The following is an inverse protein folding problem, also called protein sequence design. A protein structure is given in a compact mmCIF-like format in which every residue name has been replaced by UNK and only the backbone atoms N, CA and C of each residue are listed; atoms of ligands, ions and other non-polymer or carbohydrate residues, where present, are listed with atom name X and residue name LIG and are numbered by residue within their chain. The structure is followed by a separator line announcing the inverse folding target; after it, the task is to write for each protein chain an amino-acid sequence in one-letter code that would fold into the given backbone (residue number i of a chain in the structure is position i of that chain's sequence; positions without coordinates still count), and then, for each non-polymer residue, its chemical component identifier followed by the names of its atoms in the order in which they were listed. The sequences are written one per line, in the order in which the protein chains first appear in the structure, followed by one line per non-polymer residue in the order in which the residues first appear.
data_IF_628782692049
#
_entry.id   IF_628782692049
#
_cell.length_a   1.000
_cell.length_b   1.000
_cell.length_c   1.000
_cell.angle_alpha   90.00
_cell.angle_beta   90.00
_cell.angle_gamma   90.00
#
_symmetry.space_group_name_H-M   'P 1'
#
loop_
_entity.id
_entity.type
_entity.pdbx_description
1 polymer ?
#
# COMPACT_ATOMS: atom_id res chain seq x y z
N UNK A 1 82.74 -19.91 82.73
CA UNK A 1 83.18 -19.12 82.38
C UNK A 1 81.66 -18.38 81.00
N UNK A 2 81.10 -17.41 81.95
CA UNK A 2 79.89 -16.60 81.19
C UNK A 2 80.26 -15.42 80.58
N UNK A 3 80.25 -15.51 78.97
CA UNK A 3 80.75 -14.44 78.14
C UNK A 3 79.51 -13.20 78.19
N UNK A 4 79.71 -12.38 78.38
CA UNK A 4 79.28 -11.19 78.52
C UNK A 4 78.28 -10.70 76.64
N UNK A 5 77.35 -10.95 77.00
CA UNK A 5 76.92 -10.15 75.23
C UNK A 5 76.70 -8.76 75.57
N UNK A 6 77.66 -8.23 74.86
CA UNK A 6 77.18 -6.53 74.56
C UNK A 6 76.47 -5.78 73.62
N UNK A 7 76.18 -4.93 74.55
CA UNK A 7 74.59 -4.14 73.56
C UNK A 7 74.61 -3.68 72.41
N UNK A 8 75.89 -3.56 72.25
CA UNK A 8 76.49 -3.19 70.69
C UNK A 8 76.20 -4.41 69.66
N UNK A 9 76.11 -5.38 69.93
CA UNK A 9 76.66 -6.62 68.99
C UNK A 9 74.87 -6.87 68.93
N UNK A 10 74.17 -6.79 69.98
CA UNK A 10 72.68 -6.65 70.06
C UNK A 10 72.17 -5.19 69.19
N UNK A 11 73.26 -4.17 69.03
CA UNK A 11 71.85 -3.16 68.17
C UNK A 11 72.63 -3.48 66.75
N UNK A 12 73.49 -4.09 66.51
CA UNK A 12 73.98 -3.79 64.69
C UNK A 12 73.05 -5.17 64.27
N UNK A 13 72.89 -6.52 65.26
CA UNK A 13 72.16 -7.53 64.22
C UNK A 13 70.46 -6.96 64.59
N UNK A 14 70.09 -5.94 65.58
CA UNK A 14 68.74 -5.56 65.03
C UNK A 14 68.71 -4.57 63.76
N UNK A 15 69.61 -3.60 63.70
CA UNK A 15 69.96 -2.84 62.87
C UNK A 15 70.24 -3.47 61.19
N UNK A 16 70.62 -4.74 60.97
CA UNK A 16 70.49 -5.63 59.81
C UNK A 16 69.27 -6.12 59.97
N UNK A 17 68.64 -6.53 60.49
CA UNK A 17 67.52 -7.11 60.47
C UNK A 17 66.41 -6.27 59.91
N UNK A 18 66.43 -5.20 60.55
CA UNK A 18 65.42 -3.78 59.98
C UNK A 18 65.95 -3.81 58.61
N UNK A 19 68.04 -3.58 58.05
CA UNK A 19 67.81 -3.86 56.93
C UNK A 19 67.39 -4.67 56.10
N UNK A 20 67.37 -5.85 56.43
CA UNK A 20 66.65 -7.08 55.88
C UNK A 20 65.24 -6.98 55.28
N UNK A 21 64.52 -6.81 56.22
CA UNK A 21 62.80 -6.36 56.29
C UNK A 21 62.65 -5.13 55.42
N UNK A 22 63.34 -4.06 55.08
CA UNK A 22 63.36 -3.11 54.48
C UNK A 22 63.99 -3.47 53.04
N UNK A 23 64.58 -3.87 52.69
CA UNK A 23 65.02 -5.21 51.76
C UNK A 23 64.18 -5.83 51.32
N UNK A 24 63.49 -6.86 51.91
CA UNK A 24 62.20 -7.61 51.31
C UNK A 24 61.09 -6.60 50.65
N UNK A 25 60.73 -5.56 51.84
CA UNK A 25 59.58 -5.15 51.49
C UNK A 25 59.79 -4.25 50.75
N UNK A 26 61.01 -3.71 50.42
CA UNK A 26 61.29 -2.94 49.03
C UNK A 26 61.12 -3.92 47.47
N UNK A 27 62.12 -5.04 47.48
CA UNK A 27 61.64 -6.15 46.84
C UNK A 27 60.30 -6.26 46.31
N UNK A 28 59.42 -6.71 47.36
CA UNK A 28 57.63 -6.91 47.61
C UNK A 28 57.20 -6.02 46.82
N UNK A 29 57.85 -4.30 46.89
CA UNK A 29 57.06 -3.32 46.30
C UNK A 29 57.13 -3.42 44.85
N UNK A 30 58.38 -3.40 44.58
CA UNK A 30 58.86 -3.36 43.20
C UNK A 30 58.05 -4.88 42.48
N UNK A 31 58.07 -6.14 43.04
CA UNK A 31 57.26 -7.19 42.32
C UNK A 31 55.92 -6.60 42.19
N UNK A 32 55.12 -6.23 42.94
CA UNK A 32 53.83 -5.85 43.12
C UNK A 32 53.33 -4.61 42.26
N UNK A 33 54.76 -3.69 42.13
CA UNK A 33 54.56 -2.43 41.36
C UNK A 33 54.67 -2.83 39.76
N UNK A 34 55.04 -4.00 39.41
CA UNK A 34 56.12 -4.50 37.95
C UNK A 34 54.61 -5.43 37.60
N UNK A 35 53.49 -5.94 38.48
CA UNK A 35 52.61 -6.55 37.67
C UNK A 35 51.84 -5.83 37.47
N UNK A 36 51.60 -5.51 35.80
CA UNK A 36 50.24 -5.21 35.34
C UNK A 36 49.45 -5.96 35.43
N UNK A 37 48.16 -5.45 35.88
CA UNK A 37 46.76 -6.17 35.97
C UNK A 37 46.45 -6.14 34.43
N UNK A 38 46.27 -7.66 34.13
CA UNK A 38 45.71 -7.78 32.92
C UNK A 38 44.69 -7.37 32.75
N UNK A 39 44.04 -6.63 32.34
CA UNK A 39 42.94 -5.77 31.88
C UNK A 39 42.46 -7.38 31.48
N UNK A 40 41.05 -8.06 32.08
CA UNK A 40 40.84 -9.09 30.98
C UNK A 40 39.58 -8.34 30.38
N UNK A 41 39.49 -8.12 29.21
CA UNK A 41 38.96 -8.00 27.79
C UNK A 41 38.46 -8.92 27.62
N UNK A 42 36.64 -8.67 27.27
CA UNK A 42 36.34 -9.93 26.44
C UNK A 42 36.52 -9.87 25.10
N UNK A 43 36.20 -11.12 24.71
CA UNK A 43 36.36 -11.42 23.25
C UNK A 43 34.91 -12.40 22.45
N UNK A 44 34.91 -11.52 21.31
CA UNK A 44 34.06 -12.47 20.48
C UNK A 44 34.89 -12.95 19.20
N UNK A 45 34.43 -14.02 18.47
CA UNK A 45 35.19 -15.19 18.04
C UNK A 45 33.82 -14.01 16.54
N UNK A 46 34.57 -14.19 15.35
CA UNK A 46 33.81 -14.48 13.94
C UNK A 46 33.00 -14.99 13.72
N UNK A 47 31.89 -15.27 13.46
CA UNK A 47 31.26 -16.61 13.15
C UNK A 47 30.87 -16.56 11.55
N UNK A 48 30.81 -17.75 11.02
CA UNK A 48 30.02 -18.19 9.61
C UNK A 48 28.96 -18.14 9.24
N UNK A 49 28.34 -17.46 8.33
CA UNK A 49 26.60 -17.49 8.15
C UNK A 49 26.64 -16.98 6.97
N UNK A 50 25.22 -16.77 6.57
CA UNK A 50 25.10 -16.21 5.76
C UNK A 50 24.49 -14.81 6.21
N UNK A 51 24.59 -13.56 5.41
CA UNK A 51 24.55 -12.07 5.36
C UNK A 51 23.64 -11.84 4.36
N UNK A 52 22.71 -11.00 4.41
CA UNK A 52 21.68 -10.41 3.05
C UNK A 52 21.90 -8.81 3.42
N UNK A 53 22.08 -7.90 2.97
CA UNK A 53 22.04 -6.45 3.21
C UNK A 53 20.44 -6.49 2.81
N UNK A 54 19.47 -5.88 3.14
CA UNK A 54 18.30 -5.37 3.23
C UNK A 54 17.59 -4.12 3.21
N UNK A 55 16.97 -3.71 2.44
CA UNK A 55 15.91 -2.58 3.17
C UNK A 55 14.53 -2.53 3.36
N UNK A 56 14.39 -1.98 3.98
CA UNK A 56 13.01 -2.56 4.78
C UNK A 56 11.91 -1.35 4.21
N UNK A 57 10.69 -1.80 3.11
CA UNK A 57 9.57 -0.90 3.17
C UNK A 57 8.51 -0.85 3.76
N UNK A 58 7.91 0.33 4.26
CA UNK A 58 6.45 -0.27 5.15
C UNK A 58 5.23 0.09 4.04
N UNK A 59 4.24 -1.07 4.69
CA UNK A 59 2.79 -0.91 3.81
C UNK A 59 2.09 -1.43 4.00
N UNK A 60 1.44 -2.07 3.20
CA UNK A 60 0.07 -3.33 2.96
C UNK A 60 0.40 -3.79 2.03
N UNK A 61 -0.94 -5.13 2.84
CA UNK A 61 -1.18 -5.90 1.50
C UNK A 61 -2.83 -5.33 0.80
N UNK A 62 -2.38 -5.24 0.03
CA UNK A 62 -4.16 -4.96 -1.21
C UNK A 62 -3.64 -5.81 -2.39
N UNK A 63 -5.43 -5.89 -3.07
CA UNK A 63 -5.59 -7.03 -3.88
C UNK A 63 -4.97 -6.18 -5.48
N UNK A 64 -4.54 -6.84 -5.93
CA UNK A 64 -3.83 -6.43 -7.93
C UNK A 64 -4.80 -5.47 -8.03
N UNK A 65 -6.26 -5.36 -8.09
CA UNK A 65 -7.18 -5.04 -8.84
C UNK A 65 -8.67 -4.74 -7.61
N UNK A 66 -8.96 -4.07 -7.68
CA UNK A 66 -9.90 -3.14 -6.42
C UNK A 66 -10.87 -2.45 -7.65
N UNK A 67 -12.56 -3.07 -7.60
CA UNK A 67 -13.79 -2.94 -8.72
C UNK A 67 -14.41 -2.25 -7.82
N UNK A 68 -14.64 -1.09 -7.75
CA UNK A 68 -15.97 -0.44 -7.22
C UNK A 68 -16.87 -0.27 -8.50
N UNK A 69 -17.93 -1.00 -7.78
CA UNK A 69 -19.55 -1.05 -8.33
C UNK A 69 -20.41 0.14 -7.74
N UNK A 70 -20.65 0.45 -8.90
CA UNK A 70 -21.33 2.44 -9.17
C UNK A 70 -22.20 2.29 -9.24
N UNK A 71 -23.63 2.34 -9.01
CA UNK A 71 -24.73 2.54 -9.65
C UNK A 71 -24.79 3.80 -11.51
N UNK A 72 -25.68 2.95 -11.81
CA UNK A 72 -25.81 3.60 -13.20
C UNK A 72 -26.69 4.87 -13.37
N UNK A 73 -27.33 5.17 -12.08
CA UNK A 73 -28.99 6.06 -12.09
C UNK A 73 -28.75 6.24 -10.32
N UNK A 74 -29.02 7.83 -9.86
CA UNK A 74 -29.34 8.38 -8.88
C UNK A 74 -30.62 7.84 -8.09
N UNK A 75 -30.19 7.39 -6.77
CA UNK A 75 -31.55 6.51 -6.10
C UNK A 75 -31.27 6.27 -4.68
N UNK A 76 -32.34 5.20 -4.05
CA UNK A 76 -31.77 5.07 -2.75
C UNK A 76 -31.52 3.98 -2.67
N UNK A 77 -30.98 3.34 -2.32
CA UNK A 77 -30.97 1.82 -1.78
C UNK A 77 -31.65 1.10 -1.02
N UNK A 78 -32.67 0.18 -2.20
CA UNK A 78 -33.80 -0.69 -1.88
C UNK A 78 -33.79 -2.24 -1.14
N UNK A 79 -32.54 -2.77 -1.80
CA UNK A 79 -31.73 -3.89 -1.01
C UNK A 79 -30.54 -3.94 -1.48
N UNK A 80 -30.02 -4.41 -0.46
CA UNK A 80 -28.23 -4.96 -0.45
C UNK A 80 -28.54 -6.40 -0.30
N UNK A 81 -27.87 -7.16 -1.27
CA UNK A 81 -27.73 -8.76 -1.43
C UNK A 81 -26.92 -9.44 -1.40
N UNK A 82 -25.65 -9.22 -0.98
CA UNK A 82 -24.37 -9.41 -0.60
C UNK A 82 -23.89 -8.65 1.04
N UNK A 83 -23.10 -9.54 1.17
CA UNK A 83 -22.09 -9.19 2.65
C UNK A 83 -21.02 -9.15 2.09
N UNK A 84 -20.14 -8.50 3.01
CA UNK A 84 -18.82 -8.46 2.90
C UNK A 84 -17.90 -9.57 3.22
N UNK A 85 -17.26 -10.03 2.13
CA UNK A 85 -16.75 -11.59 2.34
C UNK A 85 -17.10 -12.86 1.43
N UNK A 86 -18.64 -12.43 0.82
CA UNK A 86 -19.34 -13.18 -0.26
C UNK A 86 -18.61 -13.56 -1.54
N UNK A 87 -18.27 -14.33 -2.24
CA UNK A 87 -18.46 -14.71 -3.43
C UNK A 87 -19.39 -14.32 -4.73
N UNK A 88 -18.71 -13.11 -5.71
CA UNK A 88 -20.18 -12.58 -6.81
C UNK A 88 -18.93 -13.19 -7.67
N UNK A 89 -19.78 -13.48 -9.00
CA UNK A 89 -19.12 -13.29 -10.48
C UNK A 89 -19.88 -12.61 -11.22
N UNK A 90 -19.49 -11.90 -12.22
CA UNK A 90 -19.73 -10.99 -13.11
C UNK A 90 -21.43 -11.54 -13.42
N UNK A 91 -21.95 -10.36 -13.59
CA UNK A 91 -23.62 -10.15 -13.91
C UNK A 91 -24.09 -10.37 -12.80
N UNK A 92 -23.81 -10.72 -11.27
CA UNK A 92 -24.66 -11.58 -10.55
C UNK A 92 -25.41 -9.94 -9.71
N UNK A 93 -26.52 -10.13 -9.21
CA UNK A 93 -27.41 -9.34 -8.66
C UNK A 93 -26.70 -8.68 -6.82
N UNK A 94 -26.20 -7.62 -7.06
CA UNK A 94 -25.61 -7.14 -5.73
C UNK A 94 -26.32 -6.37 -4.98
N UNK A 95 -27.20 -5.18 -5.70
CA UNK A 95 -28.12 -4.16 -5.08
C UNK A 95 -29.34 -4.01 -5.98
N UNK A 96 -30.20 -3.01 -5.13
CA UNK A 96 -31.43 -2.99 -6.16
C UNK A 96 -31.40 -1.50 -5.44
N UNK A 97 -32.39 -0.79 -6.34
CA UNK A 97 -32.37 0.66 -6.41
C UNK A 97 -33.48 1.15 -6.09
N UNK A 98 -34.35 2.03 -5.45
CA UNK A 98 -35.38 2.53 -5.59
C UNK A 98 -35.32 3.91 -6.02
N UNK A 99 -36.04 4.24 -7.38
CA UNK A 99 -35.99 6.14 -8.09
C UNK A 99 -36.86 6.92 -6.86
N UNK A 100 -36.04 7.57 -6.55
CA UNK A 100 -36.90 8.98 -6.19
C UNK A 100 -36.82 9.83 -7.01
N UNK A 101 -39.02 10.15 -7.51
CA UNK A 101 -38.64 11.12 -8.85
C UNK A 101 -38.58 12.83 -8.27
N UNK A 102 -37.74 13.48 -9.19
CA UNK A 102 -37.51 14.96 -8.67
C UNK A 102 -39.32 15.51 -8.96
N UNK A 103 -40.12 16.27 -7.87
CA UNK A 103 -41.43 16.63 -8.12
C UNK A 103 -41.06 17.64 -9.52
N UNK A 104 -40.09 18.20 -9.29
CA UNK A 104 -40.09 19.62 -9.84
C UNK A 104 -39.92 18.86 -11.66
N UNK A 105 -39.29 17.88 -11.71
CA UNK A 105 -39.28 16.83 -13.41
C UNK A 105 -40.72 16.32 -13.86
N UNK A 106 -40.90 15.83 -12.72
CA UNK A 106 -42.38 15.08 -13.05
C UNK A 106 -43.39 16.72 -12.98
N UNK A 107 -43.47 17.70 -12.48
CA UNK A 107 -44.43 18.92 -12.81
C UNK A 107 -43.92 19.52 -14.42
N UNK A 108 -42.89 19.19 -14.38
CA UNK A 108 -42.20 19.98 -15.97
C UNK A 108 -42.91 19.28 -17.19
N UNK A 109 -42.48 17.55 -17.17
CA UNK A 109 -42.63 16.49 -17.98
C UNK A 109 -44.60 16.43 -18.06
N UNK A 110 -45.37 16.44 -17.05
CA UNK A 110 -46.41 16.94 -17.01
C UNK A 110 -47.11 18.45 -18.13
N UNK A 111 -46.41 19.25 -18.18
CA UNK A 111 -46.46 20.28 -18.51
C UNK A 111 -46.55 20.06 -19.93
N UNK A 112 -45.38 19.63 -20.28
CA UNK A 112 -45.26 19.68 -21.68
C UNK A 112 -46.26 18.32 -22.51
N UNK A 113 -46.84 17.42 -21.48
CA UNK A 113 -47.92 16.48 -21.96
C UNK A 113 -49.36 17.77 -22.23
N UNK A 114 -49.81 18.64 -21.04
CA UNK A 114 -50.39 19.48 -21.07
C UNK A 114 -50.50 20.46 -22.46
N UNK A 115 -49.24 20.66 -22.93
CA UNK A 115 -49.04 21.84 -24.10
C UNK A 115 -49.08 20.88 -25.25
N UNK A 116 -48.52 19.46 -25.48
CA UNK A 116 -49.28 18.62 -26.27
C UNK A 116 -50.36 18.12 -26.89
N UNK A 117 -51.18 18.30 -25.51
CA UNK A 117 -52.20 18.18 -25.70
C UNK A 117 -53.02 19.15 -27.02
N UNK A 118 -52.86 20.39 -25.83
CA UNK A 118 -53.26 21.37 -26.49
C UNK A 118 -52.85 21.40 -28.14
N UNK A 119 -51.96 21.31 -28.56
CA UNK A 119 -51.21 21.27 -30.26
C UNK A 119 -52.44 20.11 -31.40
N UNK A 120 -52.00 19.36 -30.32
CA UNK A 120 -53.30 18.14 -31.03
C UNK A 120 -54.41 18.83 -30.76
N UNK A 121 -55.64 19.63 -30.25
CA UNK A 121 -56.69 19.79 -30.41
C UNK A 121 -56.59 21.21 -31.26
N UNK A 122 -55.29 21.82 -31.37
CA UNK A 122 -55.27 23.10 -32.20
C UNK A 122 -55.37 22.18 -33.83
N UNK A 123 -54.58 21.35 -34.12
CA UNK A 123 -54.39 20.63 -35.36
C UNK A 123 -55.32 19.94 -35.92
N UNK A 124 -56.11 18.66 -35.00
CA UNK A 124 -57.58 18.38 -35.08
C UNK A 124 -58.10 19.45 -35.49
N UNK A 125 -58.65 20.44 -34.84
CA UNK A 125 -59.22 21.68 -35.50
C UNK A 125 -59.02 22.51 -36.92
N UNK A 126 -57.74 22.59 -37.24
CA UNK A 126 -57.32 22.58 -38.36
C UNK A 126 -57.79 22.16 -39.46
N UNK A 127 -57.32 20.37 -39.25
CA UNK A 127 -58.08 18.99 -40.22
C UNK A 127 -59.24 19.26 -40.50
N UNK A 128 -60.15 19.40 -39.59
CA UNK A 128 -61.66 19.55 -39.36
C UNK A 128 -62.06 20.51 -40.65
N UNK A 129 -61.22 22.00 -40.09
CA UNK A 129 -61.72 22.94 -41.17
C UNK A 129 -61.43 22.66 -42.57
N UNK A 130 -59.97 22.06 -42.68
CA UNK A 130 -59.58 21.59 -43.93
C UNK A 130 -60.32 20.78 -44.89
N UNK A 131 -60.49 19.30 -43.74
CA UNK A 131 -61.44 18.92 -44.42
C UNK A 131 -63.12 19.14 -44.81
N UNK A 132 -63.20 20.06 -44.49
CA UNK A 132 -64.76 20.68 -45.04
C UNK A 132 -64.43 21.28 -46.21
N UNK A 133 -63.22 22.29 -46.14
CA UNK A 133 -63.22 23.17 -47.39
C UNK A 133 -62.57 22.33 -48.39
N UNK A 134 -62.13 20.81 -48.57
CA UNK A 134 -61.42 20.33 -49.81
C UNK A 134 -63.00 19.45 -50.14
N UNK A 135 -63.67 19.07 -49.42
CA UNK A 135 -64.98 18.32 -49.62
C UNK A 135 -66.12 19.64 -50.39
N UNK A 136 -66.08 21.02 -50.10
CA UNK A 136 -66.31 21.76 -50.85
C UNK A 136 -65.48 21.83 -52.54
N UNK A 137 -64.53 22.19 -52.12
CA UNK A 137 -63.85 22.37 -53.50
C UNK A 137 -63.82 20.78 -54.30
N UNK A 138 -63.59 19.80 -53.84
CA UNK A 138 -64.10 18.41 -54.74
C UNK A 138 -65.32 18.58 -55.46
N UNK A 139 -66.45 18.63 -54.37
CA UNK A 139 -67.65 19.25 -55.25
C UNK A 139 -67.70 19.95 -56.78
N UNK A 140 -67.41 21.41 -55.78
CA UNK A 140 -67.22 22.06 -57.21
C UNK A 140 -66.36 22.16 -58.61
N UNK A 141 -65.28 21.40 -58.16
CA UNK A 141 -64.41 20.53 -59.52
C UNK A 141 -64.84 19.55 -60.21
N UNK A 142 -65.62 18.94 -59.69
CA UNK A 142 -67.02 17.72 -60.30
C UNK A 142 -68.22 18.47 -60.89
N UNK A 143 -68.22 19.60 -60.15
CA UNK A 143 -69.17 20.53 -61.34
C UNK A 143 -68.51 21.29 -62.76
N UNK A 144 -66.95 21.14 -62.68
CA UNK A 144 -66.00 22.11 -63.95
C UNK A 144 -66.10 23.48 -63.21
N UNK A 145 -66.73 24.25 -61.77
CA UNK A 145 -66.68 25.40 -61.42
C UNK A 145 -65.58 26.00 -61.07
N UNK A 146 -64.41 25.20 -60.60
CA UNK A 146 -63.21 25.45 -60.54
C UNK A 146 -61.99 25.33 -61.22
N UNK A 147 -60.87 25.58 -61.12
CA UNK A 147 -59.67 24.85 -62.32
C UNK A 147 -58.86 23.49 -61.38
N UNK A 148 -58.26 22.84 -62.35
CA UNK A 148 -57.51 21.72 -61.54
C UNK A 148 -56.36 22.48 -60.55
N UNK A 149 -55.86 23.39 -60.86
CA UNK A 149 -55.33 23.87 -59.87
C UNK A 149 -55.19 24.09 -58.77
N UNK A 150 -56.69 24.91 -58.51
CA UNK A 150 -57.15 25.11 -57.38
C UNK A 150 -57.62 23.77 -56.58
N UNK A 151 -58.06 22.89 -57.38
CA UNK A 151 -58.49 20.97 -56.59
C UNK A 151 -56.97 21.02 -55.96
N UNK A 152 -56.28 20.92 -56.61
CA UNK A 152 -54.65 20.62 -56.21
C UNK A 152 -54.14 20.92 -55.09
N UNK A 153 -54.69 22.75 -54.65
CA UNK A 153 -53.80 23.48 -53.72
C UNK A 153 -54.58 23.14 -52.85
N UNK A 154 -55.98 22.68 -52.62
CA UNK A 154 -56.68 22.06 -51.61
C UNK A 154 -56.17 20.97 -51.16
N UNK A 155 -55.93 19.90 -51.97
CA UNK A 155 -55.63 18.52 -51.85
C UNK A 155 -54.73 18.80 -50.44
N UNK A 156 -53.40 19.87 -51.23
CA UNK A 156 -51.88 19.62 -50.45
C UNK A 156 -52.32 20.54 -49.23
N UNK A 157 -53.30 21.09 -49.10
CA UNK A 157 -53.56 21.90 -47.55
C UNK A 157 -53.95 20.48 -46.64
N UNK A 158 -55.26 19.88 -47.29
CA UNK A 158 -55.73 18.79 -46.39
C UNK A 158 -54.67 18.18 -45.88
N UNK A 159 -53.54 17.80 -46.93
CA UNK A 159 -52.58 17.07 -46.68
C UNK A 159 -51.75 17.01 -45.34
N UNK A 160 -51.32 18.45 -45.58
CA UNK A 160 -50.75 19.25 -44.59
C UNK A 160 -51.17 19.38 -43.27
N UNK A 161 -52.33 19.78 -43.45
CA UNK A 161 -52.98 19.42 -42.01
C UNK A 161 -53.20 17.94 -41.42
N UNK A 162 -52.87 17.24 -41.87
CA UNK A 162 -52.94 15.44 -42.22
C UNK A 162 -51.86 15.47 -41.25
N UNK A 163 -50.58 16.05 -41.92
CA UNK A 163 -48.90 16.03 -41.33
C UNK A 163 -48.62 16.71 -39.92
N UNK A 164 -49.74 17.61 -39.65
CA UNK A 164 -49.53 18.37 -38.47
C UNK A 164 -50.22 17.64 -37.36
N UNK A 165 -51.42 17.02 -37.64
CA UNK A 165 -51.81 16.86 -36.50
C UNK A 165 -51.03 14.85 -36.09
N UNK A 166 -50.31 14.59 -37.28
CA UNK A 166 -49.91 13.32 -37.47
C UNK A 166 -47.91 13.50 -35.96
N UNK A 167 -47.83 15.14 -36.50
CA UNK A 167 -46.86 16.02 -35.84
C UNK A 167 -46.64 16.30 -34.53
N UNK A 168 -48.27 16.63 -34.45
CA UNK A 168 -48.41 16.69 -32.70
C UNK A 168 -48.93 15.16 -32.04
N UNK A 169 -49.37 14.62 -32.41
CA UNK A 169 -49.59 13.01 -32.32
C UNK A 169 -47.72 12.33 -31.44
N UNK A 170 -47.07 12.59 -32.49
CA UNK A 170 -45.38 12.16 -32.05
C UNK A 170 -44.94 13.43 -30.95
N UNK A 171 -44.77 14.53 -30.99
CA UNK A 171 -45.45 15.72 -29.79
C UNK A 171 -45.40 14.70 -28.62
N UNK A 172 -47.08 14.47 -28.58
CA UNK A 172 -47.48 13.91 -27.34
C UNK A 172 -46.88 12.59 -27.32
N UNK A 173 -46.41 11.83 -27.77
CA UNK A 173 -45.92 10.44 -27.60
C UNK A 173 -44.55 10.77 -27.12
N UNK A 174 -43.77 11.65 -27.32
CA UNK A 174 -42.64 12.18 -27.04
C UNK A 174 -42.33 12.43 -25.47
N UNK A 175 -43.26 13.83 -24.99
CA UNK A 175 -44.11 13.91 -23.80
C UNK A 175 -44.35 12.81 -22.82
N UNK A 176 -45.16 12.08 -23.44
CA UNK A 176 -45.44 10.98 -22.30
C UNK A 176 -43.93 10.08 -22.29
N UNK A 177 -42.92 10.10 -22.68
CA UNK A 177 -41.90 8.75 -22.15
C UNK A 177 -41.00 9.78 -21.50
N UNK A 178 -41.09 11.20 -22.08
CA UNK A 178 -39.95 11.93 -20.99
C UNK A 178 -40.86 11.70 -19.49
N UNK A 179 -42.07 11.99 -19.52
CA UNK A 179 -42.63 12.07 -18.37
C UNK A 179 -42.62 10.36 -17.44
N UNK A 180 -42.85 9.23 -18.18
CA UNK A 180 -42.41 8.36 -17.98
C UNK A 180 -40.69 8.11 -17.31
N UNK A 181 -40.07 8.95 -18.18
CA UNK A 181 -38.50 8.63 -17.56
C UNK A 181 -38.78 9.71 -16.09
N UNK A 182 -39.07 10.89 -15.83
CA UNK A 182 -39.03 11.29 -15.06
C UNK A 182 -39.54 10.65 -13.90
N UNK A 183 -40.27 9.77 -14.04
CA UNK A 183 -40.92 8.59 -12.74
C UNK A 183 -40.38 7.54 -12.51
N UNK A 184 -39.92 6.91 -13.56
CA UNK A 184 -39.40 5.49 -13.54
C UNK A 184 -37.72 5.50 -14.04
N UNK A 185 -37.17 6.44 -14.30
CA UNK A 185 -36.07 6.79 -14.49
C UNK A 185 -35.63 6.27 -15.79
N UNK A 186 -36.44 5.21 -16.49
CA UNK A 186 -36.43 4.76 -17.98
C UNK A 186 -37.64 4.52 -18.60
N UNK A 187 -37.61 4.34 -19.78
CA UNK A 187 -38.84 3.92 -20.87
C UNK A 187 -38.78 2.14 -21.00
N UNK A 188 -40.01 1.48 -21.24
CA UNK A 188 -40.07 0.27 -21.03
C UNK A 188 -38.44 -0.26 -22.01
N UNK A 189 -38.53 0.17 -23.37
CA UNK A 189 -37.34 -0.31 -24.19
C UNK A 189 -36.05 0.31 -24.16
N UNK A 190 -35.60 1.29 -23.14
CA UNK A 190 -34.49 1.22 -22.47
C UNK A 190 -34.43 0.86 -20.92
N UNK A 191 -35.15 0.12 -20.57
CA UNK A 191 -35.97 -0.65 -19.11
C UNK A 191 -34.11 -1.65 -18.94
N UNK A 192 -33.41 -2.47 -19.95
CA UNK A 192 -32.79 -2.92 -19.95
C UNK A 192 -31.38 -2.13 -19.49
N UNK A 193 -30.96 -0.99 -20.14
CA UNK A 193 -30.14 -0.38 -20.42
C UNK A 193 -30.07 0.82 -18.77
N UNK A 194 -31.33 1.15 -18.50
CA UNK A 194 -31.08 1.79 -17.17
C UNK A 194 -32.16 0.97 -15.79
N UNK A 195 -31.22 0.18 -15.01
CA UNK A 195 -31.58 -0.80 -14.30
C UNK A 195 -31.27 -0.63 -12.85
N UNK A 196 -32.70 -0.49 -12.66
CA UNK A 196 -32.43 -0.26 -10.81
C UNK A 196 -31.51 -1.53 -10.04
N UNK A 197 -31.40 -2.55 -10.77
CA UNK A 197 -30.59 -3.50 -10.39
C UNK A 197 -29.19 -3.05 -10.41
N UNK A 198 -28.19 -3.46 -9.42
CA UNK A 198 -26.79 -3.72 -9.92
C UNK A 198 -26.14 -4.47 -9.82
N UNK A 199 -25.43 -4.94 -10.70
CA UNK A 199 -24.81 -6.24 -11.03
C UNK A 199 -23.27 -5.88 -10.80
N UNK A 200 -22.35 -7.05 -10.03
CA UNK A 200 -21.28 -7.24 -10.39
C UNK A 200 -20.53 -7.13 -11.63
N UNK A 201 -19.57 -6.39 -11.58
CA UNK A 201 -18.86 -6.57 -13.08
C UNK A 201 -17.60 -6.96 -13.17
N UNK A 202 -17.43 -7.68 -11.97
CA UNK A 202 -16.48 -8.67 -11.86
C UNK A 202 -16.41 -10.04 -10.83
N UNK A 203 -15.40 -10.74 -11.33
CA UNK A 203 -15.66 -12.42 -10.36
C UNK A 203 -14.61 -11.74 -8.96
N UNK A 204 -14.98 -11.96 -7.94
CA UNK A 204 -14.21 -11.78 -6.93
C UNK A 204 -14.89 -11.47 -5.58
N UNK A 205 -14.17 -11.69 -4.37
CA UNK A 205 -14.61 -11.28 -2.90
C UNK A 205 -15.22 -10.23 -3.06
N UNK A 206 -16.56 -9.54 -2.10
CA UNK A 206 -16.62 -8.89 -1.71
C UNK A 206 -15.78 -7.81 -0.40
N UNK A 207 -15.41 -6.81 -0.76
CA UNK A 207 -14.39 -6.44 -0.12
C UNK A 207 -14.82 -5.63 1.06
N UNK A 208 -15.81 -4.89 0.67
CA UNK A 208 -16.81 -4.07 0.90
C UNK A 208 -18.00 -3.30 0.99
N UNK A 209 -19.00 -3.43 1.86
CA UNK A 209 -20.34 -2.84 1.39
C UNK A 209 -20.29 -1.86 2.28
N UNK A 210 -20.38 0.27 1.81
CA UNK A 210 -19.96 1.14 2.45
C UNK A 210 -21.17 1.49 2.86
N UNK A 211 -22.73 0.80 1.50
CA UNK A 211 -23.94 1.59 2.02
C UNK A 211 -24.95 0.85 2.55
N UNK A 212 -25.94 1.33 3.18
CA UNK A 212 -27.06 0.78 3.72
C UNK A 212 -28.42 0.45 3.03
N UNK A 213 -29.37 0.06 3.42
CA UNK A 213 -30.66 -0.11 2.54
C UNK A 213 -31.04 1.63 3.13
N UNK A 214 -31.93 2.17 2.14
CA UNK A 214 -32.18 3.27 2.37
C UNK A 214 -30.91 4.37 2.58
N UNK A 215 -29.99 4.29 1.82
CA UNK A 215 -28.82 5.25 1.83
C UNK A 215 -29.41 5.71 0.29
N UNK A 216 -29.39 7.16 0.28
CA UNK A 216 -29.29 7.80 -0.89
C UNK A 216 -27.69 7.57 -2.17
N UNK A 217 -27.80 7.51 -2.99
CA UNK A 217 -26.67 6.94 -3.84
C UNK A 217 -26.64 7.74 -5.22
N UNK A 218 -25.37 8.71 -5.56
CA UNK A 218 -25.43 9.15 -6.71
C UNK A 218 -24.73 8.61 -7.99
N UNK A 219 -24.73 8.47 -9.53
CA UNK A 219 -24.66 8.18 -10.56
C UNK A 219 -23.09 8.45 -10.53
N UNK A 220 -22.00 7.90 -11.32
CA UNK A 220 -20.84 8.09 -11.35
C UNK A 220 -21.51 9.51 -12.84
N UNK A 221 -20.41 10.53 -12.58
CA UNK A 221 -20.56 11.45 -13.57
C UNK A 221 -19.03 11.98 -14.08
N UNK A 222 -18.59 13.22 -14.92
CA UNK A 222 -17.40 14.23 -15.51
C UNK A 222 -17.53 14.74 -14.29
N UNK A 223 -18.45 15.17 -13.67
CA UNK A 223 -18.43 16.02 -11.78
C UNK A 223 -18.36 15.30 -10.75
N UNK A 224 -19.00 14.11 -10.79
CA UNK A 224 -18.82 13.58 -9.66
C UNK A 224 -18.36 12.03 -9.61
N UNK A 225 -17.45 11.38 -8.46
CA UNK A 225 -17.18 10.23 -8.97
C UNK A 225 -17.87 9.08 -8.33
N UNK A 226 -18.91 9.56 -8.90
CA UNK A 226 -20.27 8.23 -7.70
C UNK A 226 -20.21 7.76 -6.37
N UNK A 227 -21.47 7.05 -5.77
CA UNK A 227 -21.18 6.26 -4.74
C UNK A 227 -21.27 5.04 -4.65
N UNK A 228 -19.72 4.00 -3.93
CA UNK A 228 -19.69 3.25 -4.03
C UNK A 228 -20.44 2.17 -3.27
N UNK A 229 -20.94 1.25 -4.03
CA UNK A 229 -21.95 0.69 -3.70
C UNK A 229 -21.44 -0.54 -2.68
N UNK A 230 -20.70 -1.73 -3.54
CA UNK A 230 -19.96 -2.75 -3.60
C UNK A 230 -18.48 -2.59 -3.91
N UNK A 231 -17.52 -2.87 -3.10
CA UNK A 231 -16.09 -2.90 -3.57
C UNK A 231 -15.79 -4.61 -4.24
N UNK A 232 -15.40 -5.00 -4.49
CA UNK A 232 -14.99 -6.83 -5.26
C UNK A 232 -13.79 -6.57 -5.66
N UNK A 233 -13.30 -7.61 -5.14
CA UNK A 233 -11.52 -7.71 -5.98
C UNK A 233 -11.14 -9.57 -5.51
N UNK A 234 -10.28 -9.64 -6.04
CA UNK A 234 -9.66 -10.74 -6.44
C UNK A 234 -9.02 -11.48 -5.34
N UNK A 235 -8.94 -12.17 -4.34
CA UNK A 235 -7.94 -12.39 -3.30
C UNK A 235 -6.92 -13.37 -3.49
N UNK A 236 -6.68 -14.26 -4.75
CA UNK A 236 -5.83 -15.04 -5.20
C UNK A 236 -4.44 -14.26 -5.68
N UNK A 237 -4.86 -12.74 -6.15
CA UNK A 237 -3.93 -11.59 -6.72
C UNK A 237 -3.81 -10.70 -6.05
N UNK A 238 -2.79 -11.22 -4.51
CA UNK A 238 -2.21 -10.06 -3.89
C UNK A 238 -1.22 -9.50 -4.32
N UNK A 239 -0.85 -8.07 -3.68
CA UNK A 239 0.54 -7.21 -4.17
C UNK A 239 0.64 -6.37 -2.77
N UNK A 240 2.02 -6.36 -2.23
CA UNK A 240 2.72 -5.73 -1.19
C UNK A 240 2.67 -4.10 -1.79
N UNK A 241 1.65 -3.44 -1.66
CA UNK A 241 1.92 -1.70 -1.29
C UNK A 241 2.68 -1.42 -0.38
N UNK A 242 3.92 -0.51 -0.75
CA UNK A 242 4.66 0.08 0.33
C UNK A 242 5.15 1.31 0.08
N UNK A 243 5.99 1.74 1.09
CA UNK A 243 6.83 3.30 0.88
C UNK A 243 8.39 2.95 1.36
N UNK A 244 9.26 3.66 0.66
CA UNK A 244 10.58 3.79 0.91
C UNK A 244 11.05 4.92 1.16
N UNK A 245 12.21 5.53 2.11
CA UNK A 245 12.80 6.53 1.86
C UNK A 245 13.83 6.75 0.69
N UNK A 246 13.74 8.05 0.46
CA UNK A 246 14.56 9.13 -0.48
C UNK A 246 15.82 7.75 -0.55
N UNK A 247 16.28 7.89 0.65
CA UNK A 247 18.11 7.49 0.76
C UNK A 247 18.19 5.95 -0.11
N UNK A 248 17.04 5.45 0.36
CA UNK A 248 17.42 3.56 -0.08
C UNK A 248 16.62 3.22 -1.06
N UNK A 249 15.70 4.13 -2.19
CA UNK A 249 15.47 4.25 -3.12
C UNK A 249 16.42 3.70 -4.30
N UNK A 250 17.25 4.87 -4.31
CA UNK A 250 18.30 4.80 -5.44
C UNK A 250 19.22 3.52 -5.37
N UNK A 251 18.76 2.60 -4.26
CA UNK A 251 19.50 1.52 -4.14
C UNK A 251 18.91 0.41 -5.04
N UNK A 252 17.54 0.48 -5.48
CA UNK A 252 16.30 -0.38 -5.54
C UNK A 252 16.50 -0.99 -6.90
N UNK A 253 16.10 -2.13 -7.70
CA UNK A 253 15.70 -1.85 -9.06
C UNK A 253 14.67 -3.30 -8.95
N UNK A 254 13.80 -2.77 -10.00
CA UNK A 254 12.56 -4.13 -10.12
C UNK A 254 13.16 -5.24 -10.58
N UNK A 255 12.29 -6.02 -10.15
CA UNK A 255 12.88 -7.68 -10.04
C UNK A 255 13.32 -8.21 -8.84
N UNK A 256 13.95 -7.34 -8.03
CA UNK A 256 14.76 -7.89 -6.42
C UNK A 256 13.58 -8.55 -6.14
N UNK A 257 14.46 -9.72 -5.17
CA UNK A 257 14.03 -10.66 -4.44
C UNK A 257 13.41 -9.96 -2.58
N UNK A 258 12.04 -10.34 -2.47
CA UNK A 258 11.50 -9.32 -1.35
C UNK A 258 11.08 -10.58 -0.17
N UNK A 259 10.91 -10.22 0.85
CA UNK A 259 10.41 -11.17 1.94
C UNK A 259 9.51 -10.29 2.38
N UNK A 260 7.69 -10.53 2.42
CA UNK A 260 6.90 -10.08 2.85
C UNK A 260 6.39 -10.46 4.49
N UNK A 261 6.72 -9.65 5.35
CA UNK A 261 6.40 -9.75 6.70
C UNK A 261 5.24 -9.22 7.09
N UNK A 262 4.12 -9.72 7.11
CA UNK A 262 2.99 -9.53 7.77
C UNK A 262 2.30 -9.46 8.95
N UNK A 263 2.21 -8.19 9.57
CA UNK A 263 1.84 -8.09 11.07
C UNK A 263 0.66 -8.93 11.68
N UNK A 264 -0.18 -9.65 11.59
CA UNK A 264 -1.23 -10.58 12.01
C UNK A 264 -0.41 -11.49 12.12
N UNK A 265 0.74 -12.27 11.33
CA UNK A 265 1.52 -13.34 11.13
C UNK A 265 3.12 -13.57 11.04
N UNK A 266 2.89 -12.77 12.17
CA UNK A 266 4.44 -12.31 12.48
C UNK A 266 5.72 -13.26 12.36
N UNK A 267 4.91 -14.82 12.80
CA UNK A 267 6.19 -15.92 12.37
C UNK A 267 6.11 -16.74 10.76
N UNK A 268 5.82 -15.71 9.85
CA UNK A 268 5.55 -16.30 8.25
C UNK A 268 6.30 -15.04 7.37
N UNK A 269 7.33 -15.21 6.85
CA UNK A 269 7.79 -15.08 5.51
C UNK A 269 6.87 -15.40 4.12
N UNK A 270 6.39 -14.51 3.57
CA UNK A 270 6.28 -14.49 2.45
C UNK A 270 6.72 -14.17 1.18
N UNK A 271 7.23 -14.86 0.62
CA UNK A 271 8.49 -14.54 -0.28
C UNK A 271 7.61 -13.94 -1.68
N UNK A 272 8.06 -13.07 -2.06
CA UNK A 272 7.73 -12.12 -3.16
C UNK A 272 9.12 -11.13 -3.90
N UNK A 273 7.95 -10.75 -5.04
CA UNK A 273 9.37 -9.71 -5.97
C UNK A 273 9.07 -8.38 -6.32
N UNK A 274 9.68 -7.56 -6.37
CA UNK A 274 9.74 -5.99 -6.21
C UNK A 274 9.48 -5.79 -7.95
N UNK A 275 8.33 -5.42 -7.91
CA UNK A 275 7.76 -5.19 -9.42
C UNK A 275 7.54 -3.70 -9.89
N UNK A 276 7.33 -2.56 -9.31
CA UNK A 276 6.97 -1.57 -9.58
C UNK A 276 8.09 -0.45 -8.50
N UNK A 277 8.76 0.31 -8.83
CA UNK A 277 9.49 1.41 -8.01
C UNK A 277 9.00 2.66 -8.69
N UNK A 278 7.99 3.79 -7.56
CA UNK A 278 7.81 4.89 -8.48
C UNK A 278 8.78 6.11 -9.18
N UNK A 279 8.48 6.47 -10.41
CA UNK A 279 9.73 7.22 -10.64
C UNK A 279 9.88 8.58 -9.77
N UNK A 280 8.39 8.82 -8.95
CA UNK A 280 8.31 10.59 -8.74
C UNK A 280 7.95 9.80 -7.02
N UNK A 281 8.58 10.42 -6.07
CA UNK A 281 8.86 10.36 -4.90
C UNK A 281 7.68 11.38 -4.39
N UNK A 282 6.88 11.26 -2.84
CA UNK A 282 5.71 12.13 -2.56
C UNK A 282 6.43 12.34 -1.21
N UNK A 283 5.88 14.12 -1.09
CA UNK A 283 6.20 14.69 0.36
C UNK A 283 5.55 13.95 1.27
N UNK A 284 5.78 13.17 2.37
CA UNK A 284 4.93 12.92 3.44
C UNK A 284 5.60 13.16 5.02
N UNK A 285 5.10 14.69 5.69
CA UNK A 285 5.08 15.21 6.59
C UNK A 285 6.67 15.62 6.69
N UNK A 286 7.26 16.63 5.47
CA UNK A 286 8.62 16.41 5.52
C UNK A 286 9.72 15.66 4.95
N UNK A 287 9.38 14.31 4.81
CA UNK A 287 10.00 13.15 4.30
C UNK A 287 9.78 12.75 2.91
N UNK A 288 10.75 13.07 2.09
CA UNK A 288 10.31 12.17 0.62
C UNK A 288 10.15 10.48 0.62
N UNK A 289 9.19 9.91 0.19
CA UNK A 289 9.16 8.89 0.23
C UNK A 289 8.27 8.12 -1.23
N UNK A 290 8.98 7.15 -1.99
CA UNK A 290 9.08 6.19 -3.21
C UNK A 290 8.23 5.56 -2.85
N UNK A 291 6.72 5.65 -3.54
CA UNK A 291 5.91 4.12 -3.50
C UNK A 291 6.67 2.71 -4.16
N UNK A 292 6.52 1.57 -3.60
CA UNK A 292 7.10 0.47 -4.70
C UNK A 292 5.94 -0.60 -4.22
N UNK A 293 5.88 -1.31 -5.12
CA UNK A 293 4.92 -2.34 -5.29
C UNK A 293 5.71 -3.71 -4.90
N UNK A 294 5.23 -4.66 -4.88
CA UNK A 294 6.00 -6.08 -5.37
C UNK A 294 4.51 -7.13 -5.11
N UNK A 295 5.14 -8.28 -6.16
CA UNK A 295 4.33 -9.19 -6.28
C UNK A 295 4.60 -10.40 -4.83
N UNK A 296 3.42 -10.57 -3.93
CA UNK A 296 3.67 -11.55 -3.19
C UNK A 296 3.05 -12.90 -2.97
N UNK A 297 4.41 -13.74 -3.38
CA UNK A 297 3.65 -15.57 -3.11
C UNK A 297 3.22 -16.07 -2.53
N UNK A 298 1.59 -16.01 -2.39
CA UNK A 298 1.00 -16.93 -1.47
C UNK A 298 1.30 -18.52 -1.77
N UNK A 299 1.51 -18.90 -0.78
CA UNK A 299 1.75 -20.51 -0.51
C UNK A 299 -0.13 -21.14 -0.22
N UNK A 300 -0.69 -21.66 -0.29
CA UNK A 300 -2.29 -21.95 -0.45
C UNK A 300 -2.56 -22.26 1.16
N UNK A 301 -2.00 -21.99 2.07
CA UNK A 301 -1.90 -22.47 3.13
C UNK A 301 -2.20 -21.33 4.66
N UNK A 302 -2.26 -19.96 4.12
CA UNK A 302 -2.31 -18.66 4.65
C UNK A 302 -3.17 -18.15 4.06
N UNK A 303 -4.51 -17.81 4.85
CA UNK A 303 -5.43 -17.01 4.61
C UNK A 303 -4.86 -15.53 4.31
N UNK A 304 -4.50 -15.08 3.83
CA UNK A 304 -3.96 -13.43 3.96
C UNK A 304 -5.13 -12.43 3.38
N UNK A 305 -5.65 -11.71 4.68
CA UNK A 305 -7.13 -10.52 3.97
C UNK A 305 -6.03 -9.13 3.53
N UNK A 306 -6.59 -8.51 2.72
CA UNK A 306 -6.35 -7.18 2.01
C UNK A 306 -6.47 -6.51 3.27
N UNK A 307 -5.62 -5.26 3.48
CA UNK A 307 -5.22 -4.40 4.38
C UNK A 307 -4.81 -4.63 5.57
N UNK A 308 -4.07 -5.88 5.86
CA UNK A 308 -3.04 -5.69 6.65
C UNK A 308 -1.51 -5.18 6.36
N UNK A 309 -0.93 -4.63 7.71
CA UNK A 309 0.02 -3.96 7.84
C UNK A 309 1.27 -5.20 7.21
N UNK A 310 2.15 -4.92 6.63
CA UNK A 310 2.73 -5.47 6.24
C UNK A 310 4.50 -4.73 5.95
N UNK A 311 5.57 -5.64 6.31
CA UNK A 311 6.97 -4.96 5.81
C UNK A 311 7.64 -5.78 5.08
N UNK A 312 7.87 -4.81 3.61
CA UNK A 312 9.03 -6.03 2.76
C UNK A 312 9.72 -5.60 3.09
N UNK A 313 10.72 -6.80 3.37
CA UNK A 313 12.02 -6.52 3.17
C UNK A 313 12.81 -7.00 1.72
N UNK A 314 13.16 -5.98 1.09
CA UNK A 314 14.11 -6.08 0.23
C UNK A 314 15.12 -6.56 0.23
N UNK A 315 16.21 -7.48 -0.83
CA UNK A 315 17.32 -8.08 -0.51
C UNK A 315 18.33 -7.27 -1.76
N UNK A 316 19.39 -6.52 -0.98
CA UNK A 316 20.14 -5.62 -2.21
C UNK A 316 21.40 -7.13 -2.50
N UNK A 317 21.59 -7.41 -1.60
CA UNK A 317 22.73 -8.31 -1.50
C UNK A 317 22.78 -9.61 -0.13
N UNK A 318 22.92 -11.23 -1.38
CA UNK A 318 22.79 -12.06 -0.46
C UNK A 318 24.67 -12.42 -0.46
N UNK A 319 25.16 -12.64 1.02
CA UNK A 319 26.31 -13.46 1.07
C UNK A 319 26.27 -14.74 1.19
N UNK A 320 26.62 -15.85 0.64
CA UNK A 320 26.87 -17.07 1.85
C UNK A 320 28.08 -17.41 2.24
N UNK A 321 27.74 -17.93 3.64
CA UNK A 321 28.90 -18.59 4.72
C UNK A 321 30.09 -17.45 4.48
N UNK A 322 29.51 -15.95 4.70
CA UNK A 322 30.23 -14.74 4.75
C UNK A 322 30.86 -14.76 6.22
N UNK A 323 32.50 -15.05 6.58
CA UNK A 323 33.07 -14.81 7.66
C UNK A 323 32.37 -13.21 8.46
N UNK A 324 31.64 -13.11 9.38
CA UNK A 324 31.34 -11.92 9.75
C UNK A 324 31.54 -11.92 11.27
N UNK A 325 31.69 -10.30 11.33
CA UNK A 325 31.87 -9.89 13.22
C UNK A 325 31.06 -8.63 13.30
N UNK A 326 31.04 -8.64 14.11
CA UNK A 326 30.14 -7.57 14.67
C UNK A 326 30.80 -6.00 14.49
N UNK A 327 30.07 -4.93 13.91
CA UNK A 327 30.30 -3.83 13.35
C UNK A 327 31.22 -3.03 14.43
N UNK A 328 30.60 -3.25 15.58
CA UNK A 328 31.05 -2.32 16.98
C UNK A 328 32.63 -2.76 17.28
N UNK A 329 33.36 -3.97 16.80
CA UNK A 329 34.33 -4.11 17.28
C UNK A 329 35.33 -3.80 16.00
N UNK A 330 35.19 -3.13 15.34
CA UNK A 330 35.77 -2.51 13.70
C UNK A 330 36.29 -0.96 14.26
N UNK A 331 37.68 -0.64 14.71
CA UNK A 331 38.41 0.38 14.94
C UNK A 331 38.88 1.20 13.61
N UNK A 332 39.25 2.52 13.33
CA UNK A 332 39.56 3.07 12.20
C UNK A 332 40.88 3.68 12.53
N UNK A 333 41.77 3.60 11.80
CA UNK A 333 42.97 4.66 12.11
C UNK A 333 43.33 5.58 11.18
N UNK A 334 43.59 6.68 10.80
CA UNK A 334 44.24 7.69 10.14
C UNK A 334 45.46 7.18 9.62
N UNK A 335 46.10 6.61 8.11
CA UNK A 335 47.14 6.51 7.95
C UNK A 335 47.40 7.17 6.02
N UNK A 336 48.53 8.01 6.44
CA UNK A 336 48.52 8.53 5.13
C UNK A 336 47.61 9.22 4.27
N UNK A 337 46.25 9.73 4.69
CA UNK A 337 45.16 10.25 4.45
C UNK A 337 44.32 9.38 4.41
N UNK A 338 44.42 7.79 4.35
CA UNK A 338 43.30 6.75 4.28
C UNK A 338 43.19 6.05 5.60
N UNK A 339 41.74 6.14 5.54
CA UNK A 339 41.56 5.58 6.92
C UNK A 339 41.40 3.65 6.37
N UNK A 340 41.79 3.03 7.80
CA UNK A 340 42.60 1.54 7.86
C UNK A 340 41.72 1.31 8.85
N UNK A 341 40.79 0.36 8.49
CA UNK A 341 40.03 -0.72 9.24
C UNK A 341 40.80 -1.68 10.52
N UNK A 342 41.10 -2.27 11.16
CA UNK A 342 41.54 -2.90 12.02
C UNK A 342 40.73 -3.36 13.51
N UNK A 343 41.53 -4.58 13.89
CA UNK A 343 40.77 -5.36 15.09
C UNK A 343 41.63 -5.42 15.94
N UNK A 344 41.63 -5.74 17.23
CA UNK A 344 42.49 -6.10 18.49
C UNK A 344 42.52 -7.83 18.59
N UNK A 345 43.26 -8.56 18.10
CA UNK A 345 43.33 -9.91 18.02
C UNK A 345 44.10 -10.49 19.61
N UNK A 346 43.42 -11.29 20.30
CA UNK A 346 44.23 -12.06 21.44
C UNK A 346 45.40 -12.93 21.25
N UNK A 347 46.56 -12.65 21.24
CA UNK A 347 47.48 -13.60 20.93
C UNK A 347 47.55 -14.76 21.84
N UNK A 348 48.73 -16.22 21.80
CA UNK A 348 48.60 -16.91 22.76
C UNK A 348 49.19 -16.39 24.49
N UNK A 349 50.01 -15.47 24.26
CA UNK A 349 50.27 -14.90 25.37
C UNK A 349 49.36 -13.98 26.38
N UNK A 350 48.50 -13.61 25.97
CA UNK A 350 47.26 -13.17 26.47
C UNK A 350 47.34 -11.56 25.92
N UNK A 351 47.78 -10.76 25.06
CA UNK A 351 48.55 -9.85 24.66
C UNK A 351 47.47 -9.46 23.86
N UNK A 352 47.14 -8.28 23.46
CA UNK A 352 45.91 -8.21 22.20
C UNK A 352 47.09 -7.24 20.94
N UNK A 353 46.82 -7.31 19.57
CA UNK A 353 47.76 -7.35 18.39
C UNK A 353 46.51 -6.63 17.59
N UNK A 354 47.37 -5.27 16.87
CA UNK A 354 45.98 -5.02 16.17
C UNK A 354 46.56 -6.12 14.83
N UNK A 355 45.64 -5.85 14.02
CA UNK A 355 45.37 -6.55 12.96
C UNK A 355 44.84 -5.95 12.03
N UNK A 356 45.10 -5.49 10.47
CA UNK A 356 44.20 -4.72 9.42
C UNK A 356 43.21 -5.63 8.51
N UNK A 357 41.98 -5.64 8.53
CA UNK A 357 41.19 -6.57 7.94
C UNK A 357 40.51 -5.68 7.02
N UNK A 358 40.23 -6.23 6.02
CA UNK A 358 39.59 -5.77 4.73
C UNK A 358 37.96 -6.27 5.17
N UNK A 359 37.29 -5.14 4.82
CA UNK A 359 35.77 -5.50 4.99
C UNK A 359 34.97 -5.28 3.41
N UNK A 360 33.87 -6.35 3.62
CA UNK A 360 32.83 -6.54 2.45
C UNK A 360 31.89 -5.67 2.78
N UNK A 361 30.85 -6.18 2.91
CA UNK A 361 29.53 -5.66 3.08
C UNK A 361 29.15 -5.84 4.30
N UNK A 362 27.91 -4.75 5.13
CA UNK A 362 27.51 -4.63 6.04
C UNK A 362 26.40 -4.80 5.64
N UNK A 363 25.38 -4.78 6.88
CA UNK A 363 23.96 -5.00 7.26
C UNK A 363 23.66 -4.34 8.68
N UNK A 364 24.76 -3.42 8.87
CA UNK A 364 24.37 -2.62 10.27
C UNK A 364 24.58 -2.77 11.64
N UNK A 365 24.56 -4.47 11.24
CA UNK A 365 25.15 -5.11 12.90
C UNK A 365 26.43 -5.57 13.01
N UNK A 366 26.69 -6.44 11.43
CA UNK A 366 27.93 -7.24 11.49
C UNK A 366 28.37 -6.98 10.01
N UNK A 367 29.69 -7.16 10.14
CA UNK A 367 30.44 -6.60 8.61
C UNK A 367 30.86 -7.90 8.10
N UNK A 368 31.20 -8.06 6.89
CA UNK A 368 31.69 -8.97 6.30
C UNK A 368 33.37 -9.18 6.43
N UNK A 369 34.18 -9.79 6.70
CA UNK A 369 35.34 -10.00 6.82
C UNK A 369 36.07 -10.71 5.67
N UNK A 370 36.82 -9.77 4.69
CA UNK A 370 37.09 -10.80 3.00
C UNK A 370 38.77 -11.09 3.44
N UNK A 371 39.32 -10.22 4.59
CA UNK A 371 40.83 -10.91 5.00
C UNK A 371 41.46 -10.04 6.10
N UNK A 372 42.31 -10.38 6.97
CA UNK A 372 42.71 -10.61 7.74
C UNK A 372 42.71 -11.22 9.06
N UNK A 373 41.78 -11.95 9.44
CA UNK A 373 41.26 -13.03 10.87
C UNK A 373 40.34 -14.26 10.33
N UNK A 374 40.69 -15.12 11.29
CA UNK A 374 40.08 -16.14 10.59
C UNK A 374 38.69 -16.40 11.58
N UNK A 375 37.79 -17.78 11.49
CA UNK A 375 37.16 -17.87 12.33
C UNK A 375 37.33 -17.63 13.99
N UNK A 376 38.94 -18.74 14.19
CA UNK A 376 38.97 -18.53 15.56
C UNK A 376 39.80 -17.37 16.19
N UNK A 377 39.59 -16.89 15.66
CA UNK A 377 40.19 -15.13 15.97
C UNK A 377 39.46 -14.49 17.06
N UNK A 378 39.95 -14.11 18.63
CA UNK A 378 39.81 -14.03 19.31
C UNK A 378 39.40 -12.48 19.16
N UNK A 379 38.53 -11.43 18.74
CA UNK A 379 38.77 -9.70 18.87
C UNK A 379 38.59 -9.70 19.99
N UNK A 380 38.80 -8.46 20.54
CA UNK A 380 38.73 -7.53 21.42
C UNK A 380 37.63 -6.77 21.95
N UNK A 381 36.92 -6.88 22.49
CA UNK A 381 35.31 -6.43 22.90
C UNK A 381 35.43 -4.94 23.44
N UNK A 382 35.58 -3.38 22.01
CA UNK A 382 35.52 -2.34 23.48
C UNK A 382 35.00 -1.63 24.27
N UNK A 383 33.49 -1.74 23.67
CA UNK A 383 32.27 -1.32 24.43
C UNK A 383 31.59 -2.29 24.57
N UNK A 384 31.79 -3.24 25.86
CA UNK A 384 30.75 -4.79 25.81
C UNK A 384 29.45 -3.56 27.08
N UNK A 385 28.50 -4.81 26.20
CA UNK A 385 27.07 -4.19 26.55
C UNK A 385 27.20 -4.44 28.13
N UNK A 386 25.88 -4.02 29.14
CA UNK A 386 25.82 -4.44 29.93
C UNK A 386 25.20 -6.17 30.35
N UNK A 387 24.61 -6.84 29.47
CA UNK A 387 24.98 -8.21 29.42
C UNK A 387 26.40 -9.02 29.40
N UNK A 388 27.63 -7.96 28.50
CA UNK A 388 28.62 -8.71 28.57
C UNK A 388 29.47 -8.53 29.97
N UNK A 389 29.27 -7.65 30.62
CA UNK A 389 29.76 -6.66 31.72
C UNK A 389 29.21 -7.85 33.27
N UNK A 390 27.97 -8.56 32.90
CA UNK A 390 27.56 -9.48 33.95
C UNK A 390 28.43 -10.59 33.70
N UNK A 391 28.86 -11.12 32.69
CA UNK A 391 28.99 -12.17 32.23
C UNK A 391 30.60 -12.33 32.43
N UNK A 392 31.42 -11.29 32.43
CA UNK A 392 32.76 -11.15 33.10
C UNK A 392 32.79 -10.88 34.63
N UNK A 393 31.39 -10.83 35.60
CA UNK A 393 31.26 -10.42 37.07
C UNK A 393 31.13 -11.93 37.13
N UNK A 394 30.27 -13.13 36.81
CA UNK A 394 30.41 -14.49 36.76
C UNK A 394 31.70 -15.19 36.32
N UNK A 395 32.29 -14.73 35.32
CA UNK A 395 33.74 -15.36 35.45
C UNK A 395 34.87 -14.86 36.37
N UNK A 396 34.82 -14.06 37.26
CA UNK A 396 36.10 -13.46 38.03
C UNK A 396 35.63 -13.81 39.33
N UNK A 397 34.27 -14.63 39.69
CA UNK A 397 33.87 -15.22 40.72
C UNK A 397 34.12 -16.67 40.91
#
# INVERSE_FOLDING_TARGET
MKKKFTWKKALYIFLGLILAIALFAGLGYLIKSNSKESETFLTKKPVVQDMEDKVMATGKIVPREEIEIKPNMSGIIDKVLVNEGDHVSVGQLVATLKIVPSVQNVNAATQEINNANLQISNARMNLDTQQKQFAMQQRLYSQGVISKQEYLSAQQQLQSAQIQVKNANMQLSTAQKNLQIARTGATPELAGLATTQIRSKANGTVLEVPVKVGTQVIEANSFNAGTTIVSVADLNSLIFEGKIDEAQAGKLKEGMNMNVVIGALQNKKFPGRLTMIAPKGKDENGTIKFPVEGEVFNPSDSYIRAGFSANGEIVLSSQKNALLLDESLIQYEKKNGKDISFVEVKQTDGTFKKVNVKLGASDGINVQILSGINKDAEVKVWNPSDKDKEALKEKKG
#
